data_IF_815210671868
#
_entry.id   IF_815210671868
#
_cell.length_a   1.000
_cell.length_b   1.000
_cell.length_c   1.000
_cell.angle_alpha   90.00
_cell.angle_beta   90.00
_cell.angle_gamma   90.00
#
_symmetry.space_group_name_H-M   'P 1'
#
loop_
_entity.id
_entity.type
_entity.pdbx_description
1 polymer ?
#
# COMPACT_ATOMS: atom_id res chain seq x y z
N UNK A 1 34.26 -12.00 -4.15
CA UNK A 1 33.18 -12.43 -4.41
C UNK A 1 33.45 -12.39 -6.40
N UNK A 2 34.68 -12.22 -6.67
CA UNK A 2 35.44 -12.46 -7.75
C UNK A 2 35.78 -13.88 -8.33
N UNK A 3 35.52 -14.75 -7.35
CA UNK A 3 36.60 -16.55 -7.72
C UNK A 3 35.28 -17.14 -7.91
N UNK A 4 34.23 -17.12 -6.86
CA UNK A 4 32.99 -17.65 -7.25
C UNK A 4 32.36 -17.84 -8.81
N UNK A 5 32.53 -17.07 -9.69
CA UNK A 5 31.64 -16.99 -10.67
C UNK A 5 32.90 -17.52 -12.01
N UNK A 6 34.09 -18.12 -11.66
CA UNK A 6 35.11 -18.78 -12.22
C UNK A 6 34.80 -20.49 -12.07
N UNK A 7 34.58 -20.48 -11.57
CA UNK A 7 34.27 -21.92 -11.14
C UNK A 7 32.87 -22.78 -11.75
N UNK A 8 32.09 -22.08 -11.75
CA UNK A 8 31.34 -21.96 -12.77
C UNK A 8 30.62 -22.24 -13.82
N UNK A 9 31.67 -21.10 -14.85
CA UNK A 9 31.79 -21.28 -15.88
C UNK A 9 32.83 -22.77 -16.44
N UNK A 10 33.93 -22.88 -15.88
CA UNK A 10 34.40 -24.27 -16.05
C UNK A 10 33.75 -25.22 -15.76
N UNK A 11 33.08 -25.91 -14.59
CA UNK A 11 31.92 -26.74 -14.97
C UNK A 11 30.52 -26.86 -15.85
N UNK A 12 30.35 -25.60 -16.53
CA UNK A 12 29.83 -25.91 -17.99
C UNK A 12 30.33 -26.53 -18.84
N UNK A 13 31.20 -26.00 -19.29
CA UNK A 13 31.99 -25.73 -20.46
C UNK A 13 32.82 -27.47 -20.42
N UNK A 14 33.02 -27.97 -19.25
CA UNK A 14 33.17 -29.67 -19.36
C UNK A 14 31.77 -30.31 -18.99
N UNK A 15 30.94 -29.49 -19.31
CA UNK A 15 29.92 -30.54 -19.58
C UNK A 15 29.17 -30.80 -20.77
N UNK A 16 29.03 -29.11 -21.33
CA UNK A 16 28.88 -29.29 -22.93
C UNK A 16 29.96 -30.29 -23.97
N UNK A 17 31.57 -30.04 -23.60
CA UNK A 17 32.06 -31.04 -24.07
C UNK A 17 31.81 -32.48 -24.30
N UNK A 18 31.59 -33.24 -23.08
CA UNK A 18 31.01 -34.62 -23.09
C UNK A 18 29.82 -35.00 -23.48
N UNK A 19 28.72 -33.95 -23.82
CA UNK A 19 27.90 -33.88 -24.80
C UNK A 19 28.04 -34.03 -26.24
N UNK A 20 29.42 -33.58 -26.83
CA UNK A 20 29.41 -33.56 -28.07
C UNK A 20 30.05 -34.70 -28.58
N UNK A 21 31.20 -35.18 -27.94
CA UNK A 21 31.75 -36.33 -28.23
C UNK A 21 31.28 -37.97 -27.73
N UNK A 22 29.79 -38.00 -28.47
CA UNK A 22 28.75 -38.98 -28.05
C UNK A 22 28.33 -39.18 -29.61
N UNK A 23 28.24 -38.08 -30.50
CA UNK A 23 26.98 -37.81 -31.51
C UNK A 23 27.90 -38.12 -32.88
N UNK A 24 29.32 -38.81 -32.79
CA UNK A 24 30.24 -38.94 -34.03
C UNK A 24 30.14 -40.80 -33.65
N UNK A 25 29.56 -41.76 -32.89
CA UNK A 25 29.53 -43.36 -33.32
C UNK A 25 28.50 -42.83 -35.05
N UNK A 26 29.21 -43.39 -35.55
CA UNK A 26 28.39 -43.88 -37.28
C UNK A 26 27.59 -44.92 -37.33
N UNK A 27 26.41 -44.88 -36.79
CA UNK A 27 25.12 -45.97 -36.99
C UNK A 27 24.72 -46.27 -38.86
N UNK A 28 24.98 -46.89 -39.37
CA UNK A 28 24.09 -46.78 -40.70
C UNK A 28 22.72 -46.96 -40.57
N UNK A 29 22.06 -46.33 -41.03
CA UNK A 29 20.70 -46.93 -41.37
C UNK A 29 19.74 -47.78 -40.80
N UNK A 30 19.43 -47.82 -39.45
CA UNK A 30 18.45 -48.59 -38.61
C UNK A 30 16.93 -48.11 -39.33
N UNK A 31 16.59 -46.76 -39.82
CA UNK A 31 15.53 -46.68 -40.37
C UNK A 31 15.01 -47.27 -41.59
N UNK A 32 15.53 -48.38 -42.35
CA UNK A 32 15.04 -49.42 -43.15
C UNK A 32 14.46 -50.04 -42.78
N UNK A 33 14.80 -50.88 -41.78
CA UNK A 33 13.99 -52.38 -41.09
C UNK A 33 12.39 -52.12 -40.74
N UNK A 34 12.24 -50.93 -40.77
CA UNK A 34 11.07 -50.90 -39.50
C UNK A 34 9.99 -50.33 -40.08
N UNK A 35 10.48 -50.00 -41.60
CA UNK A 35 9.27 -49.55 -42.01
C UNK A 35 8.08 -50.81 -42.49
N UNK A 36 6.60 -50.44 -41.74
CA UNK A 36 5.52 -51.60 -42.01
C UNK A 36 5.57 -52.33 -43.28
N UNK A 37 5.22 -52.88 -43.59
CA UNK A 37 5.01 -54.06 -45.08
C UNK A 37 3.89 -53.05 -45.76
N UNK A 38 4.15 -52.88 -47.11
CA UNK A 38 3.00 -52.33 -47.85
C UNK A 38 1.50 -52.40 -48.10
N UNK A 39 0.92 -51.68 -47.05
CA UNK A 39 -0.51 -51.23 -47.48
C UNK A 39 -1.44 -52.80 -47.53
N UNK A 40 -2.30 -52.82 -47.05
CA UNK A 40 -3.70 -53.74 -47.37
C UNK A 40 -4.58 -52.70 -47.73
N UNK A 41 -5.30 -52.49 -48.70
CA UNK A 41 -5.84 -51.35 -49.07
C UNK A 41 -7.09 -51.43 -48.39
N UNK A 42 -7.39 -52.20 -47.07
CA UNK A 42 -8.99 -52.21 -47.09
C UNK A 42 -8.42 -52.04 -45.61
N UNK A 43 -7.21 -51.95 -44.94
CA UNK A 43 -7.55 -51.52 -43.86
C UNK A 43 -7.97 -49.88 -43.34
N UNK A 44 -8.64 -49.90 -42.29
CA UNK A 44 -9.42 -48.46 -41.83
C UNK A 44 -8.41 -47.52 -40.86
N UNK A 45 -7.19 -48.29 -40.82
CA UNK A 45 -6.22 -47.84 -40.04
C UNK A 45 -5.20 -46.83 -41.07
N UNK A 46 -5.40 -46.68 -42.43
CA UNK A 46 -4.55 -46.20 -43.45
C UNK A 46 -5.75 -44.48 -43.86
N UNK A 47 -6.80 -44.89 -43.13
CA UNK A 47 -7.93 -43.79 -43.76
C UNK A 47 -7.52 -42.59 -42.48
N UNK A 48 -6.79 -43.36 -41.19
CA UNK A 48 -7.08 -42.33 -39.87
C UNK A 48 -5.28 -41.61 -39.70
N UNK A 49 -4.76 -42.55 -40.97
CA UNK A 49 -2.66 -42.48 -40.91
C UNK A 49 -2.47 -40.88 -42.34
N UNK A 50 -3.73 -41.19 -43.45
CA UNK A 50 -4.16 -40.49 -44.19
C UNK A 50 -4.71 -38.72 -43.98
N UNK A 51 -5.53 -38.89 -42.95
CA UNK A 51 -6.19 -37.68 -42.46
C UNK A 51 -4.94 -37.07 -40.97
N UNK A 52 -4.15 -38.16 -40.61
CA UNK A 52 -3.06 -37.32 -39.64
C UNK A 52 -1.83 -36.61 -40.65
N UNK A 53 -1.68 -37.42 -41.66
CA UNK A 53 -1.27 -36.49 -42.45
C UNK A 53 -1.47 -35.58 -43.36
N UNK A 54 -2.51 -35.42 -43.25
CA UNK A 54 -3.05 -34.01 -44.28
C UNK A 54 -3.37 -33.12 -42.93
N UNK A 55 -3.54 -33.57 -41.50
CA UNK A 55 -3.35 -32.53 -40.38
C UNK A 55 -2.02 -31.69 -40.18
N UNK A 56 -0.86 -32.59 -40.38
CA UNK A 56 0.05 -32.48 -40.20
C UNK A 56 0.83 -31.38 -41.15
N UNK A 57 0.19 -31.29 -42.69
CA UNK A 57 0.60 -30.74 -44.06
C UNK A 57 0.01 -29.63 -43.77
N UNK A 58 -1.62 -29.24 -43.23
CA UNK A 58 -1.59 -28.26 -42.36
C UNK A 58 -0.98 -27.18 -41.73
N UNK A 59 -0.61 -27.97 -40.85
CA UNK A 59 -0.07 -27.20 -39.87
C UNK A 59 1.45 -26.88 -40.17
N UNK A 60 1.81 -27.21 -41.03
CA UNK A 60 3.06 -26.72 -41.53
C UNK A 60 3.33 -25.67 -42.41
N UNK A 61 2.09 -25.65 -43.36
CA UNK A 61 1.47 -24.18 -44.26
C UNK A 61 0.90 -23.13 -43.38
N UNK A 62 0.33 -23.56 -42.11
CA UNK A 62 0.03 -22.19 -41.02
C UNK A 62 1.13 -22.10 -40.42
N UNK A 63 1.96 -22.86 -39.76
CA UNK A 63 3.26 -22.56 -39.58
C UNK A 63 4.00 -21.49 -40.05
N UNK A 64 4.08 -22.19 -41.95
CA UNK A 64 4.87 -21.60 -42.74
C UNK A 64 6.40 -22.28 -42.45
N UNK A 65 6.55 -23.47 -41.96
CA UNK A 65 7.96 -23.86 -41.35
C UNK A 65 8.20 -24.71 -43.35
N UNK A 66 9.36 -24.61 -43.28
CA UNK A 66 10.31 -24.81 -44.47
C UNK A 66 9.83 -26.35 -44.56
N UNK A 67 10.51 -27.46 -43.53
CA UNK A 67 10.63 -28.48 -44.21
C UNK A 67 9.90 -29.25 -43.01
N UNK A 68 8.79 -30.54 -42.99
CA UNK A 68 8.35 -31.64 -42.37
C UNK A 68 9.41 -32.23 -40.95
N UNK A 69 10.45 -31.70 -41.00
CA UNK A 69 11.37 -32.73 -40.29
C UNK A 69 10.86 -32.08 -38.28
N UNK A 70 11.07 -33.01 -37.29
CA UNK A 70 10.01 -33.15 -36.12
C UNK A 70 11.00 -31.71 -35.35
N UNK A 71 12.64 -31.96 -35.92
CA UNK A 71 12.98 -30.24 -35.31
C UNK A 71 12.39 -28.96 -35.29
N UNK A 72 11.94 -29.11 -36.54
CA UNK A 72 11.67 -27.75 -37.36
C UNK A 72 10.39 -27.77 -36.58
N UNK A 73 9.50 -28.33 -36.70
CA UNK A 73 8.30 -28.37 -35.83
C UNK A 73 8.60 -28.19 -34.52
N UNK A 74 9.54 -28.97 -33.62
CA UNK A 74 9.11 -28.23 -32.35
C UNK A 74 10.13 -26.97 -32.08
N UNK A 75 11.02 -26.22 -33.34
CA UNK A 75 11.39 -25.59 -32.92
C UNK A 75 10.38 -24.43 -33.29
N UNK A 76 9.76 -24.05 -34.54
CA UNK A 76 8.46 -23.26 -34.37
C UNK A 76 7.54 -23.55 -33.13
N UNK A 77 6.68 -24.35 -32.79
CA UNK A 77 6.42 -24.64 -31.44
C UNK A 77 6.76 -24.00 -30.42
N UNK A 78 8.14 -24.13 -30.02
CA UNK A 78 8.64 -23.42 -29.04
C UNK A 78 8.57 -22.08 -29.59
N UNK A 79 8.76 -21.62 -30.04
CA UNK A 79 8.70 -20.35 -31.29
C UNK A 79 7.34 -18.92 -30.23
N UNK A 80 6.43 -20.39 -31.06
CA UNK A 80 5.38 -19.50 -30.50
C UNK A 80 5.01 -19.42 -29.40
N UNK A 81 5.35 -20.44 -28.53
CA UNK A 81 4.95 -20.63 -26.89
C UNK A 81 5.77 -19.09 -26.51
N UNK A 82 6.68 -19.04 -26.75
CA UNK A 82 7.81 -17.99 -26.25
C UNK A 82 6.56 -16.70 -27.23
N UNK A 83 6.86 -16.70 -27.98
CA UNK A 83 5.88 -15.37 -28.51
C UNK A 83 4.74 -15.15 -27.59
N UNK A 84 4.06 -16.39 -27.67
CA UNK A 84 2.32 -16.23 -26.61
C UNK A 84 3.00 -15.62 -25.27
N UNK A 85 4.06 -15.93 -24.96
CA UNK A 85 4.10 -15.86 -23.17
C UNK A 85 5.06 -14.28 -23.63
N UNK A 86 5.52 -13.85 -24.32
CA UNK A 86 5.71 -12.45 -24.29
C UNK A 86 4.56 -11.65 -24.53
N UNK A 87 3.64 -12.21 -25.52
CA UNK A 87 2.75 -11.46 -25.61
C UNK A 87 1.56 -11.27 -24.51
N UNK A 88 1.64 -12.38 -23.71
CA UNK A 88 0.98 -12.24 -22.40
C UNK A 88 1.16 -11.38 -21.62
N UNK A 89 2.38 -11.81 -21.14
CA UNK A 89 3.52 -10.85 -20.14
C UNK A 89 3.20 -9.18 -20.41
N UNK A 90 2.79 -8.53 -21.74
CA UNK A 90 3.46 -7.52 -22.68
C UNK A 90 1.64 -7.03 -22.61
N UNK A 91 0.89 -7.55 -22.26
CA UNK A 91 -0.73 -7.54 -22.29
C UNK A 91 -0.95 -7.69 -20.76
N UNK A 92 -0.15 -8.00 -19.80
CA UNK A 92 -0.52 -7.70 -18.84
C UNK A 92 -0.23 -6.58 -17.61
N UNK A 93 1.30 -6.46 -18.51
CA UNK A 93 2.38 -5.12 -18.40
C UNK A 93 1.08 -3.62 -18.70
N UNK A 94 0.41 -4.02 -19.67
CA UNK A 94 -0.26 -3.03 -20.49
C UNK A 94 -1.92 -3.05 -19.40
N UNK A 95 -2.52 -3.61 -19.08
CA UNK A 95 -3.32 -3.63 -18.45
C UNK A 95 -2.90 -3.24 -16.43
N UNK A 96 -1.99 -3.30 -15.86
CA UNK A 96 -1.52 -2.70 -14.94
C UNK A 96 -1.36 -1.20 -15.25
N UNK A 97 -0.31 -0.53 -16.22
CA UNK A 97 -0.69 0.41 -16.40
C UNK A 97 -1.38 1.18 -16.53
N UNK A 98 -2.77 0.21 -17.51
CA UNK A 98 -4.31 0.96 -17.40
C UNK A 98 -5.28 1.29 -16.19
N UNK A 99 -4.65 0.11 -14.99
CA UNK A 99 -5.29 0.55 -13.46
C UNK A 99 -4.86 1.56 -12.95
N UNK A 100 -3.24 1.44 -12.83
CA UNK A 100 -2.66 2.50 -12.25
C UNK A 100 -3.13 4.47 -13.17
N UNK A 101 -3.18 4.28 -14.27
CA UNK A 101 -3.83 5.82 -15.22
C UNK A 101 -5.12 5.72 -14.99
N UNK A 102 -6.16 4.76 -14.63
CA UNK A 102 -7.48 4.91 -13.88
C UNK A 102 -7.47 5.10 -12.19
N UNK A 103 -6.76 4.92 -11.51
CA UNK A 103 -6.58 5.36 -10.10
C UNK A 103 -5.63 6.88 -10.44
N UNK A 104 -4.95 7.18 -10.71
CA UNK A 104 -4.39 8.48 -11.08
C UNK A 104 -5.38 9.44 -11.38
N UNK A 105 -6.11 9.25 -12.71
CA UNK A 105 -7.31 9.83 -12.88
C UNK A 105 -8.25 10.03 -12.27
N UNK A 106 -8.93 8.97 -11.15
CA UNK A 106 -9.96 8.98 -10.11
C UNK A 106 -9.27 10.40 -8.79
N UNK A 107 -7.61 9.99 -8.55
CA UNK A 107 -7.01 11.06 -7.93
C UNK A 107 -7.66 12.18 -7.86
N UNK A 108 -6.67 13.10 -9.12
CA UNK A 108 -7.27 13.99 -10.28
C UNK A 108 -8.62 14.53 -10.11
N UNK A 109 -9.72 13.40 -10.48
CA UNK A 109 -10.71 13.93 -10.29
C UNK A 109 -11.25 14.66 -8.80
N UNK A 110 -10.96 13.08 -7.90
CA UNK A 110 -11.13 14.15 -6.51
C UNK A 110 -10.77 15.28 -6.35
N UNK A 111 -9.19 15.29 -6.82
CA UNK A 111 -8.49 17.12 -6.06
C UNK A 111 -9.16 18.17 -7.18
N UNK A 112 -9.18 18.00 -8.51
CA UNK A 112 -9.68 18.91 -9.03
C UNK A 112 -11.50 18.86 -8.17
N UNK A 113 -12.18 18.06 -8.00
CA UNK A 113 -13.48 18.20 -7.02
C UNK A 113 -13.30 19.37 -5.94
N UNK A 114 -12.13 19.18 -5.09
CA UNK A 114 -11.91 19.54 -3.67
C UNK A 114 -11.37 21.15 -4.27
N UNK A 115 -10.91 21.44 -5.38
CA UNK A 115 -10.39 23.04 -5.68
C UNK A 115 -11.64 23.85 -5.94
N UNK A 116 -12.42 22.96 -7.28
CA UNK A 116 -13.54 23.29 -7.27
C UNK A 116 -14.73 24.31 -6.01
N UNK A 117 -14.93 22.75 -4.86
CA UNK A 117 -15.47 23.35 -3.58
C UNK A 117 -14.95 24.36 -2.65
N UNK A 118 -13.33 24.44 -2.78
CA UNK A 118 -12.49 25.55 -1.77
C UNK A 118 -13.07 26.87 -2.81
N UNK A 119 -13.02 27.04 -4.71
CA UNK A 119 -13.45 28.26 -5.20
C UNK A 119 -14.44 28.54 -4.82
N UNK A 120 -15.76 27.50 -4.91
CA UNK A 120 -16.85 27.81 -4.15
C UNK A 120 -17.20 28.77 -2.80
N UNK A 121 -16.56 28.10 -2.01
CA UNK A 121 -16.28 28.38 -0.81
C UNK A 121 -15.44 29.39 -0.24
N UNK A 122 -14.67 29.76 -1.17
CA UNK A 122 -13.93 31.09 -1.44
C UNK A 122 -14.46 32.26 -2.01
N UNK A 123 -14.78 32.59 -2.44
CA UNK A 123 -15.85 32.72 -3.51
C UNK A 123 -16.09 34.27 -2.93
N UNK A 124 -16.01 35.20 -2.59
CA UNK A 124 -16.82 35.82 -1.96
C UNK A 124 -18.02 36.39 -2.51
N UNK A 125 -19.05 36.26 -2.14
CA UNK A 125 -20.89 36.14 -2.09
C UNK A 125 -21.17 35.11 -2.97
N UNK A 126 -20.33 33.79 -3.23
CA UNK A 126 -21.25 32.22 -3.46
C UNK A 126 -22.11 32.21 -1.97
N UNK A 127 -23.41 31.21 -2.35
CA UNK A 127 -24.36 31.11 -1.48
C UNK A 127 -23.73 30.37 -0.33
N UNK A 128 -22.37 29.76 -0.21
CA UNK A 128 -21.99 28.84 0.48
C UNK A 128 -20.52 28.96 0.91
N UNK A 129 -20.42 30.65 0.50
CA UNK A 129 -19.15 30.64 1.46
C UNK A 129 -19.28 30.95 2.86
N UNK A 130 -18.25 30.34 3.36
CA UNK A 130 -18.07 30.44 4.84
C UNK A 130 -17.95 31.32 5.54
N UNK A 131 -17.79 32.75 4.50
CA UNK A 131 -17.38 34.07 5.16
C UNK A 131 -18.46 35.03 3.79
N UNK A 132 -19.80 35.12 4.59
CA UNK A 132 -20.63 36.03 3.88
C UNK A 132 -19.63 37.70 3.33
N UNK A 133 -18.55 37.88 4.34
CA UNK A 133 -17.52 38.81 4.33
C UNK A 133 -17.47 39.26 2.55
N UNK A 134 -17.95 40.96 2.41
CA UNK A 134 -17.54 41.27 1.49
C UNK A 134 -15.91 41.44 0.62
N UNK A 135 -16.00 41.27 -0.12
CA UNK A 135 -14.29 41.63 -0.82
C UNK A 135 -13.27 42.23 0.04
N UNK A 136 -14.03 43.57 -0.19
CA UNK A 136 -13.32 44.88 0.26
C UNK A 136 -13.29 43.96 1.74
N UNK A 137 -13.78 43.43 2.81
CA UNK A 137 -12.99 43.12 4.30
C UNK A 137 -11.98 42.24 4.23
N UNK A 138 -12.11 41.04 2.68
CA UNK A 138 -11.05 40.13 3.14
C UNK A 138 -9.63 40.75 2.86
N UNK A 139 -9.92 41.78 1.90
CA UNK A 139 -8.76 42.44 1.31
C UNK A 139 -7.85 43.22 2.56
N UNK A 140 -8.47 43.87 3.19
CA UNK A 140 -8.37 44.65 4.52
C UNK A 140 -7.78 43.78 5.65
N UNK A 141 -8.31 42.41 6.00
CA UNK A 141 -7.61 41.69 6.50
C UNK A 141 -6.24 41.02 6.39
N UNK A 142 -6.72 40.63 4.74
CA UNK A 142 -4.90 40.59 4.05
C UNK A 142 -4.22 41.44 4.14
N UNK A 143 -4.08 42.81 4.14
CA UNK A 143 -3.37 43.54 4.51
C UNK A 143 -2.89 43.48 5.89
N UNK A 144 -3.76 43.40 6.63
CA UNK A 144 -3.41 43.81 8.66
C UNK A 144 -2.59 41.97 8.44
N UNK A 145 -2.58 41.11 7.76
CA UNK A 145 -1.86 39.84 7.97
C UNK A 145 -0.40 40.10 7.51
N UNK A 146 -0.66 40.93 6.23
CA UNK A 146 0.86 40.79 6.09
C UNK A 146 1.19 42.26 6.36
N UNK A 147 0.85 43.32 6.81
CA UNK A 147 1.48 44.11 8.28
C UNK A 147 2.07 43.40 9.19
N UNK A 148 1.32 42.76 9.88
CA UNK A 148 2.16 42.05 10.75
C UNK A 148 2.70 40.87 10.22
N UNK A 149 2.90 40.48 9.58
CA UNK A 149 3.67 39.10 8.65
C UNK A 149 5.20 40.22 8.61
N UNK A 150 5.01 41.36 7.70
CA UNK A 150 6.49 42.17 7.95
C UNK A 150 6.63 42.73 9.46
N UNK A 151 5.89 43.02 10.22
CA UNK A 151 6.24 43.24 11.73
C UNK A 151 6.97 41.94 12.50
N UNK A 152 6.68 40.96 12.13
CA UNK A 152 7.17 39.37 13.16
C UNK A 152 8.48 39.44 12.19
N UNK A 153 8.89 39.68 10.75
CA UNK A 153 9.97 39.56 9.99
C UNK A 153 11.17 40.65 10.72
N UNK A 154 10.46 42.10 10.34
CA UNK A 154 11.34 43.25 11.23
C UNK A 154 12.01 42.60 12.96
N UNK A 155 11.22 42.07 13.47
CA UNK A 155 11.04 41.61 15.09
C UNK A 155 12.31 40.57 15.14
N UNK A 156 12.22 39.71 14.50
CA UNK A 156 13.34 38.18 14.04
C UNK A 156 14.65 38.54 13.15
N UNK A 157 14.65 39.97 12.24
CA UNK A 157 15.34 40.72 11.72
C UNK A 157 16.46 41.58 13.12
N UNK A 158 15.74 42.13 13.81
CA UNK A 158 16.09 42.51 15.23
C UNK A 158 17.05 41.39 15.82
N UNK A 159 16.10 40.83 16.57
CA UNK A 159 16.58 39.70 16.98
C UNK A 159 18.06 38.85 16.85
N UNK A 160 18.21 38.53 15.03
CA UNK A 160 18.77 38.14 14.59
C UNK A 160 20.62 39.18 15.09
N UNK A 161 20.12 40.15 14.61
CA UNK A 161 21.14 41.45 14.86
C UNK A 161 21.53 41.61 16.06
N UNK A 162 20.88 41.61 17.11
CA UNK A 162 20.91 41.84 18.81
C UNK A 162 22.14 40.47 19.27
N UNK A 163 21.30 39.17 19.04
CA UNK A 163 21.92 38.20 19.32
C UNK A 163 22.31 37.35 17.86
N UNK A 164 23.52 37.39 17.01
CA UNK A 164 23.68 36.40 15.83
C UNK A 164 23.97 35.25 16.62
N UNK A 165 22.64 34.36 15.99
CA UNK A 165 22.99 32.47 16.33
C UNK A 165 24.28 32.16 15.16
N UNK A 166 25.19 32.86 15.71
CA UNK A 166 26.65 32.24 15.38
C UNK A 166 26.83 30.87 16.33
N UNK A 167 26.22 30.91 17.08
CA UNK A 167 26.51 29.53 18.01
C UNK A 167 26.03 28.41 16.82
N UNK A 168 26.73 27.96 16.13
CA UNK A 168 26.49 26.62 15.48
C UNK A 168 25.90 25.51 16.12
N UNK A 169 25.05 25.26 16.13
CA UNK A 169 24.60 24.46 17.12
C UNK A 169 24.81 23.04 16.69
N UNK A 170 25.51 22.22 17.77
CA UNK A 170 26.07 21.53 17.71
C UNK A 170 25.70 20.23 17.78
N UNK A 171 25.28 19.12 17.02
CA UNK A 171 24.28 17.85 17.29
C UNK A 171 23.88 17.41 18.54
N UNK A 172 24.97 17.61 19.35
CA UNK A 172 24.80 17.19 20.34
C UNK A 172 23.84 18.33 21.69
N UNK A 173 23.97 19.43 21.20
CA UNK A 173 23.10 20.46 21.56
C UNK A 173 21.86 20.06 21.22
N UNK A 174 21.42 20.02 19.97
CA UNK A 174 20.44 19.61 19.26
C UNK A 174 19.74 18.29 20.22
N UNK A 175 20.39 17.08 20.52
CA UNK A 175 19.96 16.28 21.11
C UNK A 175 19.50 16.53 22.20
N UNK A 176 20.11 17.59 23.22
CA UNK A 176 19.96 17.89 24.58
C UNK A 176 18.62 18.41 24.86
N UNK A 177 18.37 19.42 23.91
CA UNK A 177 17.63 20.56 23.38
C UNK A 177 15.86 19.21 23.12
N UNK A 178 15.93 18.33 22.88
CA UNK A 178 15.29 17.41 22.08
C UNK A 178 14.57 16.65 23.49
N UNK A 179 15.84 16.15 24.04
CA UNK A 179 15.19 15.34 25.97
C UNK A 179 15.08 16.30 26.49
N UNK A 180 15.49 17.95 26.64
CA UNK A 180 14.55 18.48 27.75
C UNK A 180 13.24 18.66 27.24
N UNK A 181 12.77 19.10 25.94
CA UNK A 181 11.46 18.72 25.42
C UNK A 181 10.50 18.12 25.56
N UNK A 182 11.04 16.89 25.33
CA UNK A 182 10.44 15.36 25.75
C UNK A 182 10.08 15.47 27.44
N UNK A 183 11.06 15.83 27.97
CA UNK A 183 11.03 15.76 29.67
C UNK A 183 9.76 16.78 29.94
N UNK A 184 9.81 17.59 29.33
CA UNK A 184 8.26 18.79 29.77
C UNK A 184 7.13 18.53 29.23
N UNK A 185 7.49 17.88 28.12
CA UNK A 185 6.02 17.23 27.27
C UNK A 185 5.27 16.12 28.14
N UNK A 186 6.22 15.50 28.84
CA UNK A 186 5.97 14.25 29.50
C UNK A 186 5.43 14.70 30.92
N UNK A 187 5.83 15.94 31.41
CA UNK A 187 5.66 16.95 32.86
C UNK A 187 3.88 17.72 32.65
N UNK A 188 3.70 18.08 31.77
CA UNK A 188 2.47 18.88 30.65
C UNK A 188 1.19 17.58 31.03
N UNK A 189 1.95 16.62 30.17
CA UNK A 189 1.41 15.26 30.20
C UNK A 189 0.36 14.70 31.29
N UNK A 190 1.41 14.69 32.37
CA UNK A 190 0.90 14.36 33.71
C UNK A 190 0.22 15.65 34.77
N UNK A 191 1.03 16.58 34.32
CA UNK A 191 0.15 17.82 35.09
C UNK A 191 -1.41 17.67 34.75
N UNK A 192 -1.65 17.70 32.87
CA UNK A 192 -3.13 17.31 32.63
C UNK A 192 -4.03 16.60 33.08
N UNK A 193 -3.17 14.95 33.32
CA UNK A 193 -4.11 13.89 33.45
C UNK A 193 -4.53 14.58 35.19
N UNK A 194 -3.85 14.98 35.90
CA UNK A 194 -4.25 15.22 37.25
C UNK A 194 -5.00 16.28 36.91
N UNK A 195 -5.06 17.30 36.21
CA UNK A 195 -6.28 18.15 36.41
C UNK A 195 -7.47 17.35 35.90
N UNK A 196 -7.35 16.69 34.90
CA UNK A 196 -8.38 16.16 34.27
C UNK A 196 -9.07 14.92 34.91
N UNK A 197 -8.44 14.47 36.38
CA UNK A 197 -8.75 13.70 37.46
C UNK A 197 -9.63 14.70 38.26
N UNK A 198 -9.67 15.95 38.22
CA UNK A 198 -10.08 16.60 39.39
C UNK A 198 -11.06 17.30 38.93
N UNK A 199 -11.63 17.07 37.59
CA UNK A 199 -11.96 17.83 36.15
C UNK A 199 -13.42 17.34 37.02
N UNK A 200 -14.18 16.35 37.64
CA UNK A 200 -15.26 15.99 38.28
C UNK A 200 -15.19 16.07 39.79
N UNK A 201 -14.77 16.86 40.43
CA UNK A 201 -14.56 17.36 41.54
C UNK A 201 -15.05 18.56 42.32
N UNK A 202 -15.75 18.84 42.82
CA UNK A 202 -16.19 20.41 43.15
C UNK A 202 -15.20 20.78 43.64
N UNK A 203 -14.94 22.52 43.50
CA UNK A 203 -13.82 22.93 43.42
C UNK A 203 -13.17 23.06 44.91
N UNK A 204 -14.67 23.07 45.67
CA UNK A 204 -13.95 23.37 47.30
C UNK A 204 -14.34 21.45 48.46
N UNK A 205 -13.41 21.25 48.44
CA UNK A 205 -13.20 20.02 49.50
C UNK A 205 -14.10 19.50 49.83
N UNK A 206 -14.15 20.83 51.05
CA UNK A 206 -15.37 20.86 51.83
C UNK A 206 -16.80 20.81 51.46
N UNK A 207 -17.52 20.84 50.70
CA UNK A 207 -18.09 20.50 49.48
C UNK A 207 -18.21 19.31 49.09
N UNK A 208 -17.48 18.75 48.81
CA UNK A 208 -17.59 17.36 48.43
C UNK A 208 -17.27 16.67 49.55
N UNK A 209 -17.27 17.15 50.85
CA UNK A 209 -17.00 16.30 52.00
C UNK A 209 -18.24 16.31 52.25
N UNK A 210 -18.79 17.25 52.74
CA UNK A 210 -20.64 17.54 52.82
C UNK A 210 -21.45 16.33 52.16
N UNK A 211 -21.44 16.83 50.81
CA UNK A 211 -21.80 16.35 50.14
C UNK A 211 -21.70 14.23 49.97
N UNK A 212 -20.59 13.88 50.37
CA UNK A 212 -20.36 12.43 50.55
C UNK A 212 -21.32 12.22 52.05
N UNK A 213 -21.16 12.88 53.30
CA UNK A 213 -21.31 12.46 54.47
C UNK A 213 -23.31 12.27 53.97
N UNK A 214 -24.02 13.65 53.48
CA UNK A 214 -25.47 13.69 53.17
C UNK A 214 -25.86 11.73 51.92
N UNK A 215 -24.67 11.82 51.37
CA UNK A 215 -25.12 10.80 50.55
C UNK A 215 -24.54 9.49 51.06
N UNK A 216 -24.02 9.18 52.54
CA UNK A 216 -23.97 7.99 53.25
C UNK A 216 -25.13 8.12 54.03
N UNK A 217 -25.80 9.11 54.83
CA UNK A 217 -26.81 9.05 55.58
C UNK A 217 -28.06 8.60 54.57
N UNK A 218 -28.54 9.21 53.55
CA UNK A 218 -28.89 8.49 52.46
C UNK A 218 -29.43 6.89 52.71
N UNK A 219 -28.18 6.65 52.19
CA UNK A 219 -27.76 5.09 51.65
C UNK A 219 -28.19 4.56 53.03
N UNK A 220 -27.73 5.12 54.09
CA UNK A 220 -28.13 4.07 55.24
C UNK A 220 -29.62 4.29 55.74
N UNK A 221 -30.49 5.41 55.63
CA UNK A 221 -31.68 5.47 55.45
C UNK A 221 -32.49 4.33 54.40
N UNK A 222 -31.96 4.17 53.10
CA UNK A 222 -32.66 2.96 52.49
C UNK A 222 -32.52 1.52 53.17
N UNK A 223 -30.97 1.26 53.20
CA UNK A 223 -30.42 0.14 53.86
C UNK A 223 -31.73 0.03 55.39
N UNK A 224 -32.16 1.18 56.12
CA UNK A 224 -33.09 0.70 57.58
C UNK A 224 -34.54 0.40 56.81
N UNK A 225 -34.97 1.09 55.93
CA UNK A 225 -36.16 0.97 55.26
C UNK A 225 -36.07 -0.49 54.48
N UNK A 226 -34.94 -0.89 53.97
CA UNK A 226 -35.14 -2.18 53.41
C UNK A 226 -34.93 -3.29 54.43
N UNK A 227 -34.53 -3.31 55.53
CA UNK A 227 -34.42 -4.24 56.50
C UNK A 227 -35.84 -4.38 56.88
N UNK A 228 -36.36 -2.92 57.25
CA UNK A 228 -38.13 -2.92 57.49
C UNK A 228 -39.16 -3.54 56.86
N UNK A 229 -38.68 -3.79 55.57
CA UNK A 229 -39.51 -4.45 54.37
C UNK A 229 -39.62 -5.91 54.61
N UNK A 230 -37.87 -6.06 54.93
CA UNK A 230 -37.54 -7.68 54.67
C UNK A 230 -38.19 -8.49 55.91
N UNK A 231 -38.01 -7.35 57.45
CA UNK A 231 -38.69 -7.98 58.20
C UNK A 231 -40.66 -8.18 58.24
N UNK A 232 -41.03 -6.93 57.75
CA UNK A 232 -42.38 -7.12 57.18
C UNK A 232 -42.84 -8.31 56.68
N UNK A 233 -42.28 -8.74 55.59
CA UNK A 233 -41.94 -9.97 54.44
C UNK A 233 -42.15 -11.16 55.17
N UNK A 234 -41.21 -11.62 56.30
CA UNK A 234 -40.99 -12.60 57.20
C UNK A 234 -41.60 -12.31 58.14
N UNK A 235 -42.71 -12.07 58.53
CA UNK A 235 -43.38 -11.82 59.68
C UNK A 235 -44.75 -12.08 58.69
N UNK A 236 -45.13 -11.72 57.32
CA UNK A 236 -46.30 -12.01 56.95
C UNK A 236 -46.60 -13.59 56.44
N UNK A 237 -45.66 -14.07 56.22
CA UNK A 237 -45.25 -15.71 55.60
C UNK A 237 -45.48 -16.76 56.95
N UNK A 238 -45.33 -16.24 58.11
CA UNK A 238 -45.74 -17.32 59.77
C UNK A 238 -46.83 -17.15 59.55
#
# INVERSE_FOLDING_TARGET
MSEANSVFSALLYTCWKTSEAVIHATEPQIWETHLPPLQDPDNPEDDELLRCMDTLARVVEVLDIPDASYSSYSTAIDQLFEEKFALSRSLNRLRQIEDEMKDHLASLRHEYHLIRQWNETLTPGSSDSLRPESAATLERRREALVKKAKEYHRELETLIAEEPLKVPITIEQFISQKEKNLALERMIREKRAKLNAFQGLPPNLELARHELRVARQRQMELVQLRERLLGRMADSVS
#
